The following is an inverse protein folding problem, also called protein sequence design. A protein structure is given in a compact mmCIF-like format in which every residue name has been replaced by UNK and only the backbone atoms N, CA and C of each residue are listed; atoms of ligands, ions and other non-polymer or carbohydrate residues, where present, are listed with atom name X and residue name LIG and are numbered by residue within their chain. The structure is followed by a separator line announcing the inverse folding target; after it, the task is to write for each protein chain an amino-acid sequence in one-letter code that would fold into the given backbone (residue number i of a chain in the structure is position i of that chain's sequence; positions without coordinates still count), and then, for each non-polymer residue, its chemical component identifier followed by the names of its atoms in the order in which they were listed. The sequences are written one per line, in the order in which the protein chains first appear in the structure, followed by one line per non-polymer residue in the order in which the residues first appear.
data_IF_768982926079
#
_entry.id   IF_768982926079
#
_cell.length_a   1.000
_cell.length_b   1.000
_cell.length_c   1.000
_cell.angle_alpha   90.00
_cell.angle_beta   90.00
_cell.angle_gamma   90.00
#
_symmetry.space_group_name_H-M   'P 1'
#
loop_
_entity.id
_entity.type
_entity.pdbx_description
1 polymer ?
#
# COMPACT_ATOMS: atom_id res chain seq x y z
N UNK A 1 5.60 66.77 4.74
CA UNK A 1 4.98 66.10 3.59
C UNK A 1 4.51 64.70 3.26
N UNK A 2 4.06 64.63 2.62
CA UNK A 2 3.71 63.41 2.26
C UNK A 2 4.15 61.58 1.66
N UNK A 3 3.45 60.60 2.34
CA UNK A 3 3.62 59.46 1.89
C UNK A 3 4.21 58.67 0.61
N UNK A 4 4.62 57.33 0.27
CA UNK A 4 4.29 55.82 1.05
C UNK A 4 5.65 55.30 0.44
N UNK A 5 5.28 53.89 0.79
CA UNK A 5 5.44 52.28 1.50
C UNK A 5 6.47 51.51 0.91
N UNK A 6 7.00 50.32 2.01
CA UNK A 6 7.51 49.67 1.59
C UNK A 6 7.61 48.52 2.63
N UNK A 7 6.50 47.47 3.07
CA UNK A 7 6.72 46.16 3.00
C UNK A 7 7.51 44.97 2.90
N UNK A 8 7.74 44.36 3.85
CA UNK A 8 8.50 43.08 4.34
C UNK A 8 7.81 42.42 5.39
N UNK A 9 6.50 41.99 5.42
CA UNK A 9 6.30 40.65 5.55
C UNK A 9 7.65 39.23 5.85
N UNK A 10 7.82 39.33 7.42
CA UNK A 10 8.26 37.76 7.87
C UNK A 10 7.08 36.99 7.47
N UNK A 11 6.74 36.55 6.68
CA UNK A 11 5.82 35.15 6.74
C UNK A 11 7.04 34.14 7.37
N UNK A 12 6.47 33.19 8.41
CA UNK A 12 7.52 32.04 9.08
C UNK A 12 6.72 31.08 7.86
N UNK A 13 7.86 30.91 7.09
CA UNK A 13 8.31 30.22 5.92
C UNK A 13 7.85 28.65 7.01
N UNK A 14 6.46 28.14 7.38
CA UNK A 14 5.87 26.89 7.54
C UNK A 14 6.83 26.05 7.16
N UNK A 15 7.73 25.18 7.57
CA UNK A 15 8.32 23.84 7.55
C UNK A 15 7.50 22.75 6.65
N UNK A 16 7.15 23.29 5.60
CA UNK A 16 6.88 21.92 4.38
C UNK A 16 7.95 21.22 4.40
N UNK A 17 8.01 20.34 5.33
CA UNK A 17 9.16 19.23 5.17
C UNK A 17 8.12 18.30 4.38
N UNK A 18 8.68 18.35 2.56
CA UNK A 18 8.46 17.51 1.92
C UNK A 18 8.97 15.84 2.66
N UNK A 19 8.45 15.48 3.51
CA UNK A 19 8.45 13.94 4.05
C UNK A 19 8.63 13.15 3.18
N UNK A 20 9.27 13.05 2.09
CA UNK A 20 9.06 12.18 0.59
C UNK A 20 7.46 11.05 1.03
N UNK A 21 6.74 11.25 1.27
CA UNK A 21 5.92 10.06 1.48
C UNK A 21 6.03 9.18 0.95
N UNK A 22 6.24 7.84 1.55
CA UNK A 22 6.76 6.11 1.41
C UNK A 22 6.09 5.40 0.02
N UNK A 23 6.51 5.48 -0.90
CA UNK A 23 5.56 4.80 -2.12
C UNK A 23 6.14 3.07 -2.20
N UNK A 24 4.67 2.67 -2.35
CA UNK A 24 4.63 1.30 -1.98
C UNK A 24 5.74 0.53 -3.51
N UNK A 25 6.58 -0.62 -3.24
CA UNK A 25 7.65 -0.83 -3.96
C UNK A 25 7.27 -2.03 -4.24
N UNK A 26 6.30 -2.40 -5.33
CA UNK A 26 6.13 -4.04 -6.06
C UNK A 26 7.38 -4.74 -6.27
N UNK A 27 7.51 -5.47 -5.70
CA UNK A 27 8.66 -6.98 -5.05
C UNK A 27 9.86 -6.63 -4.22
N UNK A 28 9.70 -5.54 -2.99
CA UNK A 28 9.80 -5.74 -2.11
C UNK A 28 10.14 -7.81 -1.78
N UNK A 29 11.34 -7.75 -0.92
CA UNK A 29 11.52 -9.62 -0.44
C UNK A 29 10.13 -9.90 0.37
N UNK A 30 10.08 -10.82 0.43
CA UNK A 30 9.37 -11.61 1.38
C UNK A 30 9.40 -11.07 2.88
N UNK A 31 8.26 -10.35 3.58
CA UNK A 31 8.69 -10.13 4.63
C UNK A 31 9.25 -8.82 5.26
N UNK A 32 9.40 -8.61 3.84
CA UNK A 32 10.18 -6.68 3.84
C UNK A 32 9.26 -5.48 3.90
N UNK A 33 7.45 -6.10 3.40
CA UNK A 33 6.62 -4.87 3.28
C UNK A 33 6.33 -4.54 4.85
N UNK A 34 6.09 -3.10 4.86
CA UNK A 34 5.63 -2.20 6.09
C UNK A 34 4.57 -1.32 5.22
N UNK A 35 3.44 -0.82 6.04
CA UNK A 35 2.52 -0.17 5.71
C UNK A 35 2.18 0.68 6.65
N UNK A 36 2.33 2.05 6.27
CA UNK A 36 2.19 3.54 7.09
C UNK A 36 1.14 4.41 6.61
N UNK A 37 0.67 4.74 7.49
CA UNK A 37 -0.11 6.26 7.13
C UNK A 37 0.75 7.21 6.28
N UNK A 38 -0.08 7.90 5.11
CA UNK A 38 1.18 8.97 3.97
C UNK A 38 1.56 7.80 3.02
N UNK A 39 1.49 6.37 2.92
CA UNK A 39 1.96 5.47 1.69
C UNK A 39 0.95 5.76 0.72
N UNK A 40 1.45 6.03 -0.31
CA UNK A 40 0.80 6.43 -1.56
C UNK A 40 0.70 4.68 -2.79
N UNK A 41 -0.36 5.10 -3.38
CA UNK A 41 -0.28 4.37 -4.42
C UNK A 41 -1.34 4.74 -5.59
N UNK A 42 -0.39 4.27 -6.84
CA UNK A 42 -0.91 5.33 -8.30
C UNK A 42 -2.11 4.40 -8.62
N UNK A 43 -2.58 3.31 -8.03
CA UNK A 43 -4.13 3.12 -8.21
C UNK A 43 -4.44 1.98 -7.41
N UNK A 44 -5.75 1.77 -7.12
CA UNK A 44 -6.49 1.58 -6.20
C UNK A 44 -5.68 -0.14 -6.43
N UNK A 45 -5.69 -0.94 -6.99
CA UNK A 45 -5.33 -2.09 -7.29
C UNK A 45 -3.87 -1.88 -6.59
N UNK A 46 -2.69 -1.66 -6.29
CA UNK A 46 -1.42 -1.50 -5.73
C UNK A 46 -1.84 -1.59 -4.63
N UNK A 47 -3.08 -0.76 -3.66
CA UNK A 47 -3.02 -0.89 -2.44
C UNK A 47 -3.69 -1.83 -2.01
N UNK A 48 -4.72 -3.19 -3.10
CA UNK A 48 -4.99 -4.06 -2.45
C UNK A 48 -4.10 -5.08 -2.36
N UNK A 49 -2.75 -5.17 -3.29
CA UNK A 49 -1.85 -6.03 -3.50
C UNK A 49 -1.33 -5.81 -2.56
N UNK A 50 -0.75 -4.65 -2.02
CA UNK A 50 -0.24 -4.27 -0.56
C UNK A 50 -0.93 -5.23 0.60
N UNK A 51 -2.61 -4.58 0.63
CA UNK A 51 -2.93 -5.33 1.49
C UNK A 51 -2.81 -6.69 1.55
N UNK A 52 -2.75 -7.34 0.67
CA UNK A 52 -2.42 -8.66 -0.09
C UNK A 52 -1.33 -9.38 0.84
N UNK A 53 -0.15 -8.65 0.50
CA UNK A 53 1.03 -9.17 0.63
C UNK A 53 1.52 -8.97 2.39
N UNK A 54 0.64 -8.30 3.05
CA UNK A 54 0.80 -7.95 4.53
C UNK A 54 -0.12 -8.99 4.98
N UNK A 55 -1.20 -9.08 4.44
CA UNK A 55 -2.07 -10.12 5.05
C UNK A 55 -1.26 -11.66 4.35
N UNK A 56 -0.38 -11.95 3.87
CA UNK A 56 0.60 -13.04 3.47
C UNK A 56 1.66 -13.05 5.25
N UNK A 57 2.33 -11.76 4.43
CA UNK A 57 3.47 -11.99 5.06
C UNK A 57 2.83 -12.48 6.99
N UNK A 58 2.36 -11.57 7.65
CA UNK A 58 1.83 -11.38 8.72
C UNK A 58 0.91 -12.85 9.36
N UNK A 59 0.31 -13.48 8.13
CA UNK A 59 0.01 -14.66 8.50
C UNK A 59 -1.54 -14.62 9.22
N UNK A 60 -2.08 -13.30 8.77
CA UNK A 60 -3.74 -12.92 9.19
C UNK A 60 -4.92 -13.19 8.45
N UNK A 61 -5.57 -13.24 8.86
CA UNK A 61 -6.84 -13.05 7.90
C UNK A 61 -7.66 -11.50 7.64
N UNK A 62 -7.09 -11.21 6.41
CA UNK A 62 -7.93 -9.93 6.61
C UNK A 62 -8.52 -9.89 4.98
N UNK A 63 -9.73 -8.88 5.56
CA UNK A 63 -10.81 -8.93 4.66
C UNK A 63 -11.05 -7.13 3.71
N UNK A 64 -11.46 -6.98 2.83
CA UNK A 64 -11.82 -5.58 2.38
C UNK A 64 -13.36 -5.26 2.87
N UNK A 65 -13.61 -4.45 3.32
CA UNK A 65 -15.12 -4.75 4.02
C UNK A 65 -15.98 -3.12 2.97
N UNK A 66 -15.11 -2.22 2.74
CA UNK A 66 -15.64 -1.10 1.99
C UNK A 66 -14.32 -0.86 0.45
N UNK A 67 -14.83 -0.98 -0.39
CA UNK A 67 -14.24 -0.93 -2.19
C UNK A 67 -15.68 -0.26 -2.82
N UNK A 68 -15.45 1.41 -3.00
CA UNK A 68 -15.82 2.15 -3.52
C UNK A 68 -14.58 2.81 -4.80
N UNK A 69 -15.10 3.83 -5.40
CA UNK A 69 -14.03 4.49 -6.28
C UNK A 69 -12.91 5.22 -5.83
N UNK A 70 -13.54 6.09 -4.55
CA UNK A 70 -12.70 6.70 -3.75
C UNK A 70 -12.23 6.35 -2.42
N UNK A 71 -12.93 5.10 -1.93
CA UNK A 71 -12.19 4.98 -0.85
C UNK A 71 -12.55 3.19 -0.68
N UNK A 72 -11.36 2.98 0.22
CA UNK A 72 -10.77 1.14 0.52
C UNK A 72 -10.45 1.40 1.79
N UNK A 73 -11.35 0.46 2.43
CA UNK A 73 -10.97 -0.19 3.93
C UNK A 73 -11.05 -1.74 4.01
N UNK A 74 -10.04 -1.75 4.69
CA UNK A 74 -9.59 -3.57 4.93
C UNK A 74 -9.82 -3.58 6.66
N UNK A 75 -10.05 -4.27 6.84
CA UNK A 75 -9.85 -4.94 8.13
C UNK A 75 -9.62 -6.24 8.19
N UNK A 76 -9.04 -6.45 9.38
CA UNK A 76 -8.75 -8.25 10.16
C UNK A 76 -10.61 -8.84 10.01
N UNK A 77 -10.30 -9.70 10.13
CA UNK A 77 -11.71 -10.85 9.50
C UNK A 77 -12.20 -11.11 11.42
N UNK A 78 -11.43 -11.46 12.00
CA UNK A 78 -11.61 -11.73 13.53
C UNK A 78 -12.62 -10.62 14.29
N UNK A 79 -13.62 -10.96 14.80
CA UNK A 79 -14.28 -9.94 15.13
C UNK A 79 -13.14 -9.15 16.86
N UNK A 80 -13.38 -7.86 16.84
CA UNK A 80 -13.06 -7.00 17.54
C UNK A 80 -11.40 -6.96 17.93
N UNK A 81 -10.58 -7.21 16.67
CA UNK A 81 -9.54 -7.48 16.25
C UNK A 81 -9.42 -5.79 15.78
N UNK A 82 -8.28 -4.71 16.26
CA UNK A 82 -8.43 -3.53 15.88
C UNK A 82 -7.54 -2.99 14.55
N UNK A 83 -7.10 -4.19 14.30
CA UNK A 83 -6.40 -3.71 12.77
C UNK A 83 -7.54 -3.43 11.55
N UNK A 84 -6.62 -2.18 11.27
CA UNK A 84 -7.46 -1.89 9.99
C UNK A 84 -6.43 -0.90 9.28
N UNK A 85 -6.90 -0.79 8.10
CA UNK A 85 -6.26 0.17 6.68
C UNK A 85 -7.47 0.81 6.10
N UNK A 86 -7.22 2.01 5.93
CA UNK A 86 -8.09 2.89 5.59
C UNK A 86 -7.14 3.52 3.97
N UNK A 87 -7.63 3.96 3.21
CA UNK A 87 -7.04 4.54 1.90
C UNK A 87 -8.54 4.91 1.14
N UNK A 88 -7.54 6.27 0.51
CA UNK A 88 -8.63 6.84 -0.21
C UNK A 88 -8.05 7.36 -1.30
N UNK A 89 -8.69 8.09 -2.25
CA UNK A 89 -8.17 8.73 -3.23
C UNK A 89 -8.08 10.04 -2.91
N UNK A 90 -6.77 11.19 -3.47
CA UNK A 90 -6.49 11.97 -2.96
C UNK A 90 -7.52 13.20 -3.81
N UNK A 91 -7.42 14.41 -4.28
CA UNK A 91 -8.12 15.50 -4.41
C UNK A 91 -8.29 15.69 -5.86
N UNK A 92 -6.89 15.27 -6.32
CA UNK A 92 -6.84 15.76 -7.38
C UNK A 92 -6.85 14.16 -8.72
N UNK A 93 -7.24 13.52 -7.73
CA UNK A 93 -7.45 11.92 -8.40
C UNK A 93 -5.98 11.13 -9.02
N UNK A 94 -4.93 11.88 -9.05
CA UNK A 94 -3.87 11.12 -9.09
C UNK A 94 -3.20 9.83 -8.64
N UNK A 95 -4.07 9.52 -7.11
CA UNK A 95 -2.82 8.40 -6.46
C UNK A 95 -4.10 8.10 -5.39
N UNK A 96 -3.81 7.07 -4.15
CA UNK A 96 -4.36 6.48 -3.41
C UNK A 96 -3.47 6.48 -2.23
N UNK A 97 -3.80 6.95 -1.23
CA UNK A 97 -3.37 7.42 -0.21
C UNK A 97 -3.44 6.83 1.12
N UNK A 98 -2.85 5.90 1.76
CA UNK A 98 -3.17 5.54 3.29
C UNK A 98 -3.43 6.81 4.32
N UNK A 99 -5.06 6.74 4.70
CA UNK A 99 -5.32 7.74 5.60
C UNK A 99 -5.43 7.08 7.34
N UNK A 100 -5.11 6.38 7.22
CA UNK A 100 -5.34 5.66 8.39
C UNK A 100 -4.68 3.59 8.61
N UNK A 101 -4.07 4.16 9.59
CA UNK A 101 -3.31 2.62 9.67
C UNK A 101 -3.68 1.67 11.07
N UNK A 102 -4.11 0.59 11.52
CA UNK A 102 -3.78 0.62 12.99
C UNK A 102 -3.01 -0.86 12.58
N UNK A 103 -2.01 -0.99 13.31
CA UNK A 103 -1.14 -2.08 13.11
C UNK A 103 -1.33 -3.54 13.62
N UNK A 104 -2.14 -3.39 15.18
CA UNK A 104 -2.31 -3.72 16.07
C UNK A 104 -3.00 -4.96 15.73
N UNK A 105 -2.59 -6.30 16.10
CA UNK A 105 -3.65 -7.54 16.42
C UNK A 105 -3.74 -7.82 17.81
N UNK A 106 -5.08 -8.50 17.72
CA UNK A 106 -5.66 -9.38 18.46
C UNK A 106 -5.97 -10.53 18.66
N UNK A 107 -5.56 -10.77 17.25
CA UNK A 107 -6.31 -12.37 17.19
C UNK A 107 -5.25 -13.32 17.16
N UNK A 108 -4.97 -14.11 16.95
CA UNK A 108 -4.03 -15.55 16.18
C UNK A 108 -3.86 -15.65 15.07
N UNK A 109 -2.05 -15.59 14.42
CA UNK A 109 -1.79 -16.35 13.64
C UNK A 109 -2.54 -17.27 13.23
N UNK A 110 -2.71 -17.75 11.50
CA UNK A 110 -3.48 -18.43 10.86
C UNK A 110 -2.57 -20.02 9.94
N UNK A 111 -2.36 -20.77 10.19
CA UNK A 111 -1.90 -21.69 9.38
C UNK A 111 -2.36 -21.99 8.01
N UNK A 112 -3.26 -21.43 7.50
CA UNK A 112 -3.82 -21.70 6.54
C UNK A 112 -4.60 -20.17 5.45
N UNK A 113 -3.81 -19.75 4.98
CA UNK A 113 -3.84 -18.12 4.37
C UNK A 113 -4.07 -18.44 2.69
N UNK A 114 -5.31 -18.05 2.85
CA UNK A 114 -6.15 -18.03 1.45
C UNK A 114 -5.56 -17.24 0.64
N UNK A 115 -4.67 -16.38 0.82
CA UNK A 115 -4.67 -14.70 0.32
C UNK A 115 -2.95 -15.51 -0.46
N UNK A 116 -2.49 -16.46 -0.05
CA UNK A 116 -1.30 -16.87 -0.87
C UNK A 116 -1.65 -18.18 -1.78
N UNK A 117 -2.24 -18.01 -2.83
CA UNK A 117 -3.07 -18.92 -3.80
C UNK A 117 -1.80 -19.09 -4.50
N UNK A 118 -2.08 -20.38 -5.74
CA UNK A 118 -0.88 -20.39 -6.55
C UNK A 118 -0.25 -19.56 -7.54
N UNK A 119 -1.19 -18.57 -7.62
CA UNK A 119 -0.92 -17.68 -9.31
C UNK A 119 -0.09 -16.49 -8.05
N UNK A 120 -0.38 -16.26 -7.13
CA UNK A 120 0.59 -15.30 -5.91
C UNK A 120 1.92 -16.61 -5.86
N UNK A 121 1.88 -17.37 -5.32
CA UNK A 121 2.98 -18.03 -4.97
C UNK A 121 3.91 -18.26 -6.81
N UNK A 122 3.30 -18.35 -7.79
CA UNK A 122 4.16 -18.20 -8.88
C UNK A 122 5.07 -16.87 -9.03
N UNK A 123 4.31 -15.91 -8.96
CA UNK A 123 4.42 -14.35 -9.19
C UNK A 123 5.66 -14.21 -8.76
N UNK A 124 5.73 -14.45 -7.25
CA UNK A 124 6.84 -14.64 -6.11
C UNK A 124 8.35 -15.87 -6.54
N UNK A 125 8.21 -16.66 -7.66
CA UNK A 125 8.80 -17.87 -7.87
C UNK A 125 9.88 -17.04 -9.43
N UNK A 126 8.67 -16.61 -10.16
CA UNK A 126 9.01 -16.00 -11.62
C UNK A 126 9.63 -15.00 -11.46
N UNK A 127 10.07 -14.13 -10.99
CA UNK A 127 11.06 -13.16 -10.58
C UNK A 127 12.74 -13.69 -10.53
N UNK A 128 12.69 -14.72 -10.16
CA UNK A 128 14.37 -15.63 -10.19
C UNK A 128 14.72 -16.21 -11.07
N UNK A 129 13.76 -16.02 -12.41
CA UNK A 129 14.58 -16.84 -13.65
C UNK A 129 13.51 -17.02 -14.92
N UNK A 130 13.51 -16.12 -15.86
CA UNK A 130 13.18 -16.03 -17.00
C UNK A 130 14.70 -15.32 -17.93
N UNK A 131 15.73 -15.70 -17.60
CA UNK A 131 16.30 -15.44 -18.50
C UNK A 131 16.33 -16.54 -19.62
N UNK A 132 15.62 -16.40 -20.94
CA UNK A 132 15.17 -17.07 -22.23
C UNK A 132 15.08 -18.18 -22.20
N UNK A 133 13.89 -18.76 -21.89
CA UNK A 133 13.34 -20.01 -22.40
C UNK A 133 12.89 -19.18 -23.76
N UNK A 134 13.91 -19.35 -24.72
CA UNK A 134 13.91 -19.73 -26.36
C UNK A 134 12.82 -20.40 -26.74
N UNK A 135 11.35 -20.28 -26.97
CA UNK A 135 10.38 -21.22 -28.08
C UNK A 135 11.49 -22.55 -28.39
N UNK A 136 11.25 -23.89 -28.06
CA UNK A 136 12.01 -24.72 -28.69
C UNK A 136 10.79 -24.84 -29.39
N UNK A 137 10.65 -24.59 -30.96
CA UNK A 137 10.51 -25.13 -31.90
C UNK A 137 10.96 -26.16 -32.08
N UNK A 138 10.76 -27.67 -32.23
CA UNK A 138 10.44 -28.87 -32.60
C UNK A 138 9.58 -29.94 -32.50
N UNK A 139 9.42 -30.52 -33.41
CA UNK A 139 9.21 -30.18 -35.57
C UNK A 139 8.11 -31.05 -35.65
N UNK A 140 8.16 -31.16 -37.02
CA UNK A 140 7.42 -32.06 -37.26
C UNK A 140 8.20 -32.93 -38.44
#
# INVERSE_FOLDING_TARGET
MKTPPNSEDELEEGNESEEASPLFREGARFEELHLEVGMKFGIKWEFREAVREYTIQEGRCIKIVKNDNIRCRAVCKVKECPWAAYASRDHEDTCWQIKTFNDDHTCPKEDKNRAANRNWVCSKLVKKGINGCKKCSVWG
#
